data_IF_913031709933
#
_entry.id   IF_913031709933
#
_cell.length_a   1.000
_cell.length_b   1.000
_cell.length_c   1.000
_cell.angle_alpha   90.00
_cell.angle_beta   90.00
_cell.angle_gamma   90.00
#
_symmetry.space_group_name_H-M   'P 1'
#
loop_
_entity.id
_entity.type
_entity.pdbx_description
1 polymer ?
#
# COMPACT_ATOMS: atom_id res chain seq x y z
N UNK A 1 7.47 -14.34 -0.40
CA UNK A 1 7.58 -13.78 1.20
C UNK A 1 6.73 -13.18 1.69
N UNK A 2 6.27 -13.09 2.76
CA UNK A 2 4.60 -13.00 3.42
C UNK A 2 5.51 -11.29 4.13
N UNK A 3 5.61 -10.06 3.23
CA UNK A 3 5.93 -9.00 3.83
C UNK A 3 5.11 -8.45 4.95
N UNK A 4 6.25 -7.94 5.93
CA UNK A 4 5.38 -7.33 7.42
C UNK A 4 6.68 -6.20 7.94
N UNK A 5 6.08 -5.46 8.67
CA UNK A 5 6.12 -4.06 9.23
C UNK A 5 7.85 -3.92 9.82
N UNK A 6 8.12 -4.69 10.31
CA UNK A 6 9.32 -4.82 10.92
C UNK A 6 10.94 -5.40 10.07
N UNK A 7 10.38 -6.53 9.63
CA UNK A 7 10.91 -6.73 8.73
C UNK A 7 11.61 -6.34 7.42
N UNK A 8 10.36 -4.95 6.83
CA UNK A 8 10.54 -4.10 6.06
C UNK A 8 10.80 -3.02 6.48
N UNK A 9 10.98 -2.72 8.22
CA UNK A 9 11.96 -1.67 8.56
C UNK A 9 13.42 -1.80 8.59
N UNK A 10 13.76 -3.19 8.75
CA UNK A 10 14.95 -3.99 8.63
C UNK A 10 15.74 -4.00 7.57
N UNK A 11 15.13 -3.84 6.62
CA UNK A 11 15.56 -3.79 5.15
C UNK A 11 15.88 -2.95 4.87
N UNK A 12 15.32 -1.87 4.81
CA UNK A 12 15.18 -0.41 4.87
C UNK A 12 16.25 0.06 5.52
N UNK A 13 16.49 0.20 6.62
CA UNK A 13 17.20 0.50 7.85
C UNK A 13 16.94 1.77 9.26
N UNK A 14 15.41 1.53 8.74
CA UNK A 14 14.58 2.20 9.62
C UNK A 14 14.68 1.44 11.39
N UNK A 15 14.29 2.20 12.43
CA UNK A 15 14.13 1.77 13.57
C UNK A 15 12.32 1.69 13.55
N UNK A 16 11.99 0.25 13.34
CA UNK A 16 10.62 0.08 13.74
C UNK A 16 9.86 0.78 14.98
N UNK A 17 10.85 0.41 15.71
CA UNK A 17 10.25 0.56 17.46
C UNK A 17 10.10 2.69 17.09
N UNK A 18 11.26 3.08 17.00
CA UNK A 18 10.91 4.62 16.73
C UNK A 18 9.80 5.33 15.78
N UNK A 19 9.81 4.68 14.70
CA UNK A 19 8.03 5.16 13.95
C UNK A 19 6.92 4.40 14.65
N UNK A 20 6.99 3.25 15.39
CA UNK A 20 5.77 2.74 15.75
C UNK A 20 5.67 3.67 17.71
N UNK A 21 6.51 4.33 18.15
CA UNK A 21 6.37 5.01 19.07
C UNK A 21 6.14 6.44 18.41
N UNK A 22 6.49 7.25 17.65
CA UNK A 22 6.15 8.37 16.80
C UNK A 22 4.67 8.34 16.55
N UNK A 23 4.03 7.13 15.92
CA UNK A 23 2.65 7.17 15.79
C UNK A 23 1.96 6.64 16.97
N UNK A 24 2.29 6.40 18.04
CA UNK A 24 1.40 6.03 19.21
C UNK A 24 1.45 7.76 19.82
N UNK A 25 1.87 8.73 19.75
CA UNK A 25 1.92 10.22 20.14
C UNK A 25 0.24 10.81 19.28
N UNK A 26 0.03 10.36 18.29
CA UNK A 26 -1.07 10.70 17.59
C UNK A 26 -2.63 10.44 18.25
N UNK A 27 -3.48 11.54 17.97
CA UNK A 27 -4.78 11.85 18.70
C UNK A 27 -5.52 10.13 18.06
N UNK A 28 -6.51 9.88 18.94
CA UNK A 28 -6.97 8.34 19.06
C UNK A 28 -8.17 8.58 17.92
N UNK A 29 -8.53 9.61 17.27
CA UNK A 29 -9.24 9.67 16.42
C UNK A 29 -8.49 9.49 14.83
N UNK A 30 -7.21 10.05 14.66
CA UNK A 30 -6.87 9.46 13.41
C UNK A 30 -5.16 8.81 13.49
N UNK A 31 -5.25 8.38 14.82
CA UNK A 31 -4.06 7.25 15.41
C UNK A 31 -3.70 5.88 14.22
N UNK A 32 -5.22 5.43 14.40
CA UNK A 32 -5.74 4.08 13.39
C UNK A 32 -5.16 4.13 12.20
N UNK A 33 -5.70 5.42 11.13
CA UNK A 33 -5.77 5.31 9.64
C UNK A 33 -4.15 5.69 9.23
N UNK A 34 -3.71 6.51 10.41
CA UNK A 34 -2.44 7.32 9.76
C UNK A 34 -1.04 5.81 10.06
N UNK A 35 -1.42 5.19 11.09
CA UNK A 35 -1.00 3.52 11.37
C UNK A 35 -0.49 3.00 10.26
N UNK A 36 -2.06 2.77 9.51
CA UNK A 36 -1.88 1.93 8.36
C UNK A 36 -1.53 2.10 7.44
N UNK A 37 -1.71 3.35 7.24
CA UNK A 37 -0.97 3.66 5.82
C UNK A 37 0.23 3.97 5.64
N UNK A 38 0.97 4.63 7.26
CA UNK A 38 2.41 3.97 7.51
C UNK A 38 3.12 2.80 7.39
N UNK A 39 2.24 1.57 8.06
CA UNK A 39 3.15 0.19 7.88
C UNK A 39 3.27 -0.26 6.21
N UNK A 40 1.74 0.43 5.44
CA UNK A 40 1.82 0.45 4.04
C UNK A 40 2.89 0.89 3.44
N UNK A 41 3.28 2.03 3.60
CA UNK A 41 4.11 3.06 2.87
C UNK A 41 5.62 2.16 2.97
N UNK A 42 6.02 1.43 4.08
CA UNK A 42 6.61 1.15 4.26
C UNK A 42 7.44 -0.21 4.17
N UNK A 43 6.52 -1.15 3.55
CA UNK A 43 6.22 -2.55 3.16
C UNK A 43 6.14 -2.13 1.81
N UNK A 44 5.56 -1.38 0.93
CA UNK A 44 5.85 -1.19 -0.08
C UNK A 44 6.71 -1.52 -1.37
N UNK A 45 7.62 -0.58 -1.15
CA UNK A 45 8.99 -0.91 -1.83
C UNK A 45 9.45 -2.24 -1.38
N UNK A 46 9.42 -2.89 -0.71
CA UNK A 46 10.05 -4.01 -0.27
C UNK A 46 9.29 -5.06 -0.66
N UNK A 47 7.71 -5.14 -1.00
CA UNK A 47 6.89 -6.07 -2.14
C UNK A 47 7.25 -5.76 -3.21
N UNK A 48 8.03 -4.84 -3.51
CA UNK A 48 8.37 -4.55 -5.17
C UNK A 48 10.04 -4.50 -5.48
N UNK A 49 10.55 -5.83 -4.21
CA UNK A 49 12.18 -5.73 -4.39
C UNK A 49 11.78 -6.82 -5.64
N UNK A 50 13.38 -6.52 -6.24
CA UNK A 50 13.42 -7.98 -7.62
C UNK A 50 14.26 -8.62 -6.58
N UNK A 51 13.52 -9.80 -6.88
CA UNK A 51 14.75 -11.23 -6.25
C UNK A 51 15.98 -11.71 -6.82
N UNK A 52 16.56 -11.10 -7.94
CA UNK A 52 18.02 -11.27 -8.39
C UNK A 52 18.66 -9.95 -8.34
N UNK A 53 18.48 -8.79 -7.78
CA UNK A 53 19.15 -7.83 -7.40
C UNK A 53 18.91 -7.09 -6.06
N UNK A 54 18.08 -7.50 -5.03
CA UNK A 54 17.98 -6.88 -3.96
C UNK A 54 17.42 -5.30 -4.66
N UNK A 55 17.22 -4.70 -5.50
CA UNK A 55 16.93 -3.68 -6.01
C UNK A 55 15.00 -3.51 -5.81
N UNK A 56 14.62 -2.21 -5.16
CA UNK A 56 13.35 -1.88 -5.11
C UNK A 56 12.93 -1.57 -6.53
N UNK A 57 12.06 -2.21 -7.01
CA UNK A 57 11.41 -1.19 -8.20
C UNK A 57 10.67 -0.07 -7.98
N UNK A 58 10.71 1.49 -8.51
CA UNK A 58 9.71 2.52 -8.04
C UNK A 58 9.23 2.66 -9.92
N UNK A 59 8.35 3.18 -9.90
CA UNK A 59 7.65 3.53 -10.90
C UNK A 59 8.22 5.12 -11.73
N UNK A 60 9.07 4.69 -12.98
CA UNK A 60 9.88 5.74 -13.03
C UNK A 60 8.97 6.61 -14.52
N UNK A 61 8.44 7.84 -13.91
CA UNK A 61 7.86 9.19 -14.37
C UNK A 61 8.24 9.58 -15.31
N UNK A 62 9.27 9.78 -15.86
CA UNK A 62 9.56 10.44 -17.35
C UNK A 62 9.27 8.98 -18.16
N UNK A 63 9.57 7.90 -17.84
CA UNK A 63 9.03 7.04 -19.07
C UNK A 63 7.58 6.32 -19.34
N UNK A 64 6.42 7.02 -20.33
CA UNK A 64 5.56 7.15 -20.73
C UNK A 64 5.06 5.72 -20.80
N UNK A 65 6.09 4.77 -21.59
CA UNK A 65 5.26 3.51 -22.01
C UNK A 65 5.68 2.40 -20.76
N UNK A 66 6.20 2.20 -19.58
CA UNK A 66 6.17 2.01 -18.34
C UNK A 66 4.71 1.84 -17.75
N UNK A 67 4.20 0.35 -16.88
CA UNK A 67 3.02 0.34 -16.40
C UNK A 67 3.21 0.18 -15.29
N UNK A 68 2.26 1.04 -14.64
CA UNK A 68 2.26 0.28 -12.66
C UNK A 68 0.96 0.23 -12.63
N UNK A 69 1.09 -0.61 -11.32
CA UNK A 69 -0.22 -1.35 -11.17
C UNK A 69 -0.94 -0.68 -9.65
N UNK A 70 -2.16 -0.35 -9.65
CA UNK A 70 -2.68 0.18 -8.13
C UNK A 70 -3.92 -0.62 -7.81
N UNK A 71 -4.11 -0.29 -6.72
CA UNK A 71 -5.48 -1.02 -6.32
C UNK A 71 -6.61 -0.10 -5.60
N UNK A 72 -7.51 -0.77 -7.09
CA UNK A 72 -9.30 -0.03 -6.67
C UNK A 72 -9.83 -0.98 -5.47
N UNK A 73 -10.51 -0.14 -4.87
CA UNK A 73 -11.28 -0.43 -3.81
C UNK A 73 -13.09 -0.17 -3.49
N UNK A 74 -13.78 -0.45 -3.72
CA UNK A 74 -15.43 0.11 -3.34
C UNK A 74 -15.66 0.01 -1.73
N UNK A 75 -16.03 1.33 -1.34
CA UNK A 75 -16.16 1.63 -0.18
C UNK A 75 -17.56 2.06 0.50
N UNK A 76 -18.63 1.53 -1.01
CA UNK A 76 -20.07 2.03 -1.08
C UNK A 76 -20.50 0.60 -0.06
N UNK A 77 -21.09 1.08 0.82
CA UNK A 77 -22.30 0.09 1.69
C UNK A 77 -23.62 -0.47 0.51
N UNK A 78 -23.98 -2.04 0.44
CA UNK A 78 -24.73 -1.91 -0.27
C UNK A 78 -24.87 -3.12 -0.08
N UNK A 79 -26.51 -3.32 -0.79
CA UNK A 79 -26.84 -5.23 -0.51
C UNK A 79 -25.39 -6.02 -1.16
N UNK A 80 -24.70 -5.67 -2.38
CA UNK A 80 -23.92 -6.52 -2.54
C UNK A 80 -22.48 -5.99 -1.76
N UNK A 81 -21.72 -5.22 -1.21
CA UNK A 81 -20.61 -5.02 -0.22
C UNK A 81 -21.29 -4.84 1.24
N UNK A 82 -21.98 -5.50 2.12
CA UNK A 82 -22.54 -5.07 2.84
C UNK A 82 -21.24 -4.15 4.64
N UNK A 83 -20.11 -4.70 3.94
CA UNK A 83 -18.93 -4.64 4.75
C UNK A 83 -18.59 -2.88 4.30
N UNK A 84 -19.13 -2.34 3.45
CA UNK A 84 -18.87 -1.13 2.88
C UNK A 84 -17.48 -0.89 2.44
N UNK A 85 -16.69 -2.38 2.28
CA UNK A 85 -15.19 -2.14 1.52
C UNK A 85 -15.25 -3.60 1.00
N UNK A 86 -14.48 -3.72 -0.11
CA UNK A 86 -14.52 -4.66 -1.09
C UNK A 86 -13.30 -4.50 -1.89
N UNK A 87 -12.05 -4.94 -1.78
CA UNK A 87 -11.16 -5.30 -3.17
C UNK A 87 -11.76 -5.39 -4.57
N UNK A 88 -12.00 -4.57 -5.89
CA UNK A 88 -12.76 -4.47 -7.04
C UNK A 88 -12.04 -5.10 -7.94
N UNK A 89 -10.52 -5.00 -7.82
CA UNK A 89 -9.82 -5.30 -8.99
C UNK A 89 -8.65 -4.23 -8.74
N UNK A 90 -7.78 -4.47 -10.15
CA UNK A 90 -6.51 -4.27 -10.65
C UNK A 90 -6.60 -3.34 -11.39
N UNK A 91 -6.21 -2.03 -11.53
CA UNK A 91 -5.80 -1.06 -12.27
C UNK A 91 -4.57 -0.68 -13.07
N UNK A 92 -4.36 -0.75 -13.93
CA UNK A 92 -3.00 -0.32 -14.80
C UNK A 92 -2.61 1.23 -15.37
N UNK A 93 -1.84 1.81 -15.33
CA UNK A 93 -1.70 3.32 -15.94
C UNK A 93 -0.45 3.63 -16.22
N UNK A 94 0.17 4.13 -17.48
CA UNK A 94 1.13 4.48 -18.13
C UNK A 94 1.65 5.49 -17.16
N UNK A 95 2.81 5.21 -16.76
CA UNK A 95 3.83 5.71 -15.75
C UNK A 95 3.20 7.29 -15.69
N UNK A 96 3.91 8.03 -16.73
CA UNK A 96 3.07 9.44 -17.21
C UNK A 96 1.76 10.12 -17.72
N UNK A 97 0.89 8.69 -17.54
CA UNK A 97 -0.35 9.22 -17.70
C UNK A 97 -0.70 10.26 -16.24
N UNK A 98 -1.71 11.22 -16.25
CA UNK A 98 -1.06 12.15 -15.10
C UNK A 98 -2.46 11.33 -13.82
N UNK A 99 -2.43 9.94 -14.22
CA UNK A 99 -2.57 9.36 -12.96
C UNK A 99 -1.06 9.33 -11.97
N UNK A 100 -0.95 10.75 -11.47
CA UNK A 100 -0.30 11.34 -10.32
C UNK A 100 -1.48 10.78 -9.14
N UNK A 101 -1.64 9.31 -8.79
CA UNK A 101 -2.75 9.06 -7.92
C UNK A 101 -2.89 8.17 -6.74
N UNK A 102 -1.84 8.87 -5.84
CA UNK A 102 -2.78 8.82 -4.46
C UNK A 102 -2.52 7.46 -3.50
N UNK A 103 -1.99 6.42 -4.61
CA UNK A 103 -1.72 5.07 -3.66
C UNK A 103 -0.48 4.48 -4.18
N UNK A 104 0.07 3.40 -2.96
CA UNK A 104 0.56 2.42 -3.46
C UNK A 104 1.20 1.85 -4.82
N UNK A 105 2.39 2.38 -5.56
CA UNK A 105 2.07 0.96 -6.58
C UNK A 105 2.80 -0.27 -6.67
N UNK A 106 2.74 -0.74 -7.64
CA UNK A 106 3.28 -2.37 -7.84
C UNK A 106 3.66 -2.16 -8.67
N UNK A 107 5.13 -3.30 -9.33
CA UNK A 107 5.36 -3.63 -10.88
C UNK A 107 4.51 -4.52 -11.78
N UNK A 108 3.66 -5.43 -11.10
CA UNK A 108 2.94 -6.62 -11.80
C UNK A 108 1.64 -6.19 -11.01
N UNK A 109 0.65 -6.68 -11.75
CA UNK A 109 -0.99 -7.35 -11.09
C UNK A 109 -0.39 -8.42 -9.88
N UNK A 110 0.67 -9.33 -10.12
CA UNK A 110 0.22 -10.20 -9.12
C UNK A 110 1.20 -9.93 -8.00
N UNK A 111 2.21 -9.39 -7.70
CA UNK A 111 2.31 -8.66 -6.83
C UNK A 111 1.67 -7.88 -5.87
N UNK A 112 1.02 -6.95 -6.82
CA UNK A 112 0.05 -5.87 -6.20
C UNK A 112 -1.05 -6.57 -5.56
N UNK A 113 -1.73 -7.93 -5.89
CA UNK A 113 -2.60 -9.17 -5.39
C UNK A 113 -2.36 -9.45 -4.50
N UNK A 114 -1.17 -10.15 -4.17
CA UNK A 114 -0.74 -10.88 -3.05
C UNK A 114 -0.60 -9.81 -1.74
N UNK A 115 -0.20 -8.91 -2.17
CA UNK A 115 0.21 -7.20 -1.42
C UNK A 115 -1.20 -7.45 -0.57
N UNK A 116 -2.14 -6.82 -1.57
CA UNK A 116 -3.32 -6.24 -0.80
C UNK A 116 -4.01 -7.75 -0.05
N UNK A 117 -4.18 -8.28 -0.69
CA UNK A 117 -4.89 -9.96 0.23
C UNK A 117 -4.26 -9.96 1.68
N UNK A 118 -2.55 -9.97 1.43
CA UNK A 118 -1.77 -10.05 3.05
C UNK A 118 -2.06 -9.11 4.00
N UNK A 119 -2.28 -7.28 3.26
CA UNK A 119 -2.63 -6.42 4.31
C UNK A 119 -3.99 -5.45 3.64
N UNK A 120 -5.15 -6.56 3.80
CA UNK A 120 -6.18 -6.06 3.68
C UNK A 120 -7.07 -5.38 5.07
N UNK A 121 -6.80 -5.62 6.12
CA UNK A 121 -7.24 -4.96 7.17
C UNK A 121 -6.60 -3.81 7.38
N UNK A 122 -5.07 -3.61 7.13
CA UNK A 122 -4.45 -2.17 6.93
C UNK A 122 -5.16 -1.09 5.97
N UNK A 123 -5.48 -1.67 4.73
CA UNK A 123 -6.28 -0.70 3.74
C UNK A 123 -7.65 -0.51 4.58
N UNK A 124 -8.25 -1.47 4.84
CA UNK A 124 -9.55 -1.23 5.84
C UNK A 124 -9.62 0.07 6.59
N UNK A 125 -8.47 -0.44 7.78
CA UNK A 125 -7.98 1.04 8.94
C UNK A 125 -7.61 2.26 7.91
N UNK A 126 -7.01 2.20 7.07
CA UNK A 126 -6.89 3.33 6.53
C UNK A 126 -7.41 4.00 5.13
N UNK A 127 -8.76 3.15 4.60
CA UNK A 127 -9.63 4.18 3.61
C UNK A 127 -11.06 4.26 4.42
N UNK A 128 -11.27 3.69 5.26
CA UNK A 128 -12.85 3.29 6.18
C UNK A 128 -12.75 4.59 7.39
N UNK A 129 -11.75 5.83 7.14
CA UNK A 129 -11.74 7.23 7.47
C UNK A 129 -13.12 8.00 8.37
N UNK A 130 -13.78 7.94 9.34
CA UNK A 130 -15.01 8.85 9.67
C UNK A 130 -15.98 7.89 9.22
N UNK A 131 -16.85 6.94 9.12
CA UNK A 131 -17.74 6.16 9.91
C UNK A 131 -18.06 6.23 11.25
#
# INVERSE_FOLDING_TARGET
>A
MKTNFEHSCALQGYDAKAITEALSTLPEAIRGPITAVTKLVVMNPVANMESETDEKWAPDYDNLNQEKWCSVFDLNKDDNNPSGFRFVGSGYDRTGAGADGAGLCFKDDETREEFVKDHEELYRQWLKMGK
#
